data_IF_189569202721
#
_entry.id   IF_189569202721
#
_cell.length_a   1.000
_cell.length_b   1.000
_cell.length_c   1.000
_cell.angle_alpha   90.00
_cell.angle_beta   90.00
_cell.angle_gamma   90.00
#
_symmetry.space_group_name_H-M   'P 1'
#
loop_
_entity.id
_entity.type
_entity.pdbx_description
1 polymer ?
#
# COMPACT_ATOMS: atom_id res chain seq x y z
N UNK A 1 21.25 0.22 7.40
CA UNK A 1 20.31 1.24 6.53
C UNK A 1 19.50 0.79 6.90
N UNK A 2 18.50 2.02 7.13
CA UNK A 2 17.45 2.25 7.13
C UNK A 2 16.50 2.00 5.45
N UNK A 3 15.67 1.01 5.15
CA UNK A 3 14.81 1.47 3.98
C UNK A 3 13.59 1.77 4.61
N UNK A 4 13.39 3.25 3.57
CA UNK A 4 12.42 4.20 3.41
C UNK A 4 10.99 3.52 2.34
N UNK A 5 9.92 3.27 3.49
CA UNK A 5 8.91 2.94 3.40
C UNK A 5 7.53 3.92 2.80
N UNK A 6 7.01 4.25 1.63
CA UNK A 6 5.37 5.33 1.83
C UNK A 6 4.68 4.62 1.20
N UNK A 7 3.40 5.10 1.96
CA UNK A 7 1.68 4.15 1.79
C UNK A 7 1.32 5.73 1.56
N UNK A 8 0.78 5.85 0.13
CA UNK A 8 -0.26 6.51 -0.48
C UNK A 8 -1.57 6.05 -0.05
N UNK A 9 -2.32 6.61 0.54
CA UNK A 9 -3.54 6.25 0.99
C UNK A 9 -4.64 6.59 1.15
N UNK A 10 -6.20 6.68 1.48
CA UNK A 10 -6.86 8.02 2.58
C UNK A 10 -6.77 8.64 3.48
N UNK A 11 -7.09 10.02 3.98
CA UNK A 11 -6.78 10.54 5.36
C UNK A 11 -8.16 10.88 5.50
N UNK A 12 -8.79 10.27 6.64
CA UNK A 12 -8.39 9.35 7.69
C UNK A 12 -7.94 8.04 6.84
N UNK A 13 -7.33 7.14 7.56
CA UNK A 13 -6.78 5.71 6.61
C UNK A 13 -8.21 5.16 6.53
N UNK A 14 -7.88 4.11 5.50
CA UNK A 14 -9.06 3.55 4.94
C UNK A 14 -8.55 1.85 5.81
N UNK A 15 -9.96 0.90 6.31
CA UNK A 15 -9.08 -0.44 6.20
C UNK A 15 -8.24 -1.09 5.26
N UNK A 16 -7.98 -0.97 4.12
CA UNK A 16 -6.87 -1.43 3.62
C UNK A 16 -5.74 -0.65 3.14
N UNK A 17 -5.84 0.29 3.28
CA UNK A 17 -4.94 1.28 4.21
C UNK A 17 -3.68 1.34 5.12
N UNK A 18 -4.87 1.10 6.06
CA UNK A 18 -4.05 0.71 7.58
C UNK A 18 -3.85 -0.55 7.59
N UNK A 19 -3.73 -1.70 7.45
CA UNK A 19 -3.66 -2.73 7.23
C UNK A 19 -2.32 -3.07 6.49
N UNK A 20 -2.11 -2.39 5.39
CA UNK A 20 -0.99 -2.23 4.74
C UNK A 20 -0.11 -2.10 5.41
N UNK A 21 -0.23 -1.30 5.97
CA UNK A 21 1.01 -0.19 6.87
C UNK A 21 1.31 -1.12 8.15
N UNK A 22 0.45 -1.54 8.92
CA UNK A 22 0.55 -2.80 10.07
C UNK A 22 1.60 -4.06 9.65
N UNK A 23 0.44 -3.87 8.15
CA UNK A 23 1.77 -5.51 7.80
C UNK A 23 3.01 -5.15 7.40
N UNK A 24 3.68 -3.89 6.55
CA UNK A 24 4.50 -3.40 6.36
C UNK A 24 5.73 -3.32 7.89
N UNK A 25 4.97 -2.83 9.07
CA UNK A 25 5.79 -2.98 9.94
C UNK A 25 6.01 -4.25 11.00
N UNK A 26 5.01 -4.86 10.97
CA UNK A 26 5.08 -6.66 11.69
C UNK A 26 6.03 -7.04 10.73
N UNK A 27 6.27 -6.92 9.32
CA UNK A 27 7.25 -8.06 8.72
C UNK A 27 8.21 -7.46 8.74
N UNK A 28 8.76 -5.77 8.79
CA UNK A 28 9.92 -5.47 8.87
C UNK A 28 10.63 -5.88 10.32
N UNK A 29 9.76 -5.77 11.85
CA UNK A 29 10.33 -6.09 12.69
C UNK A 29 10.55 -7.76 12.85
N UNK A 30 9.76 -8.94 12.00
CA UNK A 30 10.14 -10.13 12.03
C UNK A 30 11.79 -9.78 11.24
N UNK A 31 11.38 -9.30 10.13
CA UNK A 31 12.83 -9.71 9.56
C UNK A 31 13.67 -8.82 9.54
N UNK A 32 13.83 -8.11 11.17
CA UNK A 32 15.11 -7.44 11.09
C UNK A 32 15.46 -6.22 10.03
N UNK A 33 14.38 -5.96 9.03
CA UNK A 33 14.75 -5.06 7.98
C UNK A 33 14.17 -3.54 9.21
N UNK A 34 15.49 -2.69 9.38
CA UNK A 34 15.24 -1.40 9.63
C UNK A 34 14.42 -0.64 8.74
N UNK A 35 13.19 -0.13 9.05
CA UNK A 35 12.31 0.74 8.41
C UNK A 35 11.84 2.12 8.90
N UNK A 36 11.60 2.98 7.85
CA UNK A 36 10.73 4.62 8.08
C UNK A 36 9.65 4.33 7.54
N UNK A 37 8.55 4.64 8.12
CA UNK A 37 7.61 4.51 7.77
C UNK A 37 6.42 5.88 7.40
N UNK A 38 6.31 6.14 6.05
CA UNK A 38 5.58 8.05 5.76
C UNK A 38 4.41 7.49 5.73
N UNK A 39 3.20 7.80 6.07
CA UNK A 39 1.90 7.77 5.47
C UNK A 39 1.48 9.14 5.09
N UNK A 40 0.97 8.75 4.13
CA UNK A 40 0.15 10.23 3.07
C UNK A 40 -1.01 10.00 2.65
N UNK A 41 -1.71 10.72 2.06
CA UNK A 41 -2.89 10.93 2.01
C UNK A 41 -2.41 11.20 0.14
N UNK A 42 -3.45 10.83 -0.56
CA UNK A 42 -3.41 10.80 -2.48
C UNK A 42 -3.27 12.18 -2.68
N UNK A 43 -4.00 13.14 -1.33
CA UNK A 43 -3.77 14.42 -1.89
C UNK A 43 -3.38 15.22 -1.94
N UNK A 44 -2.27 14.63 -1.19
CA UNK A 44 -0.95 15.35 -1.20
C UNK A 44 -0.11 15.94 -2.80
N UNK A 45 0.67 16.84 -2.43
CA UNK A 45 1.31 17.33 -3.64
C UNK A 45 2.59 16.34 -3.93
N UNK A 46 3.09 15.70 -2.97
CA UNK A 46 3.38 14.26 -2.96
C UNK A 46 3.16 13.35 -3.45
N UNK A 47 2.64 13.10 -3.38
CA UNK A 47 1.31 11.58 -3.33
C UNK A 47 0.89 11.97 -5.31
N UNK A 48 0.73 12.92 -5.53
CA UNK A 48 0.35 13.78 -7.01
C UNK A 48 1.45 14.05 -7.95
N UNK A 49 3.14 14.12 -7.37
CA UNK A 49 3.84 14.07 -8.17
C UNK A 49 4.48 12.72 -8.38
N UNK A 50 4.56 11.79 -7.42
CA UNK A 50 4.81 10.30 -7.76
C UNK A 50 3.99 9.80 -8.98
N UNK A 51 2.12 9.88 -8.62
CA UNK A 51 1.67 9.84 -9.66
C UNK A 51 2.43 9.67 -11.46
N UNK A 52 2.02 11.39 -11.18
CA UNK A 52 2.67 12.16 -12.17
C UNK A 52 4.07 11.65 -13.24
N UNK A 53 4.97 11.47 -12.33
CA UNK A 53 6.41 10.65 -12.83
C UNK A 53 6.38 9.43 -13.29
N UNK A 54 5.14 8.70 -13.18
CA UNK A 54 4.92 7.72 -14.14
C UNK A 54 3.99 7.47 -15.06
N UNK A 55 3.38 8.70 -15.54
CA UNK A 55 2.18 8.84 -16.16
C UNK A 55 0.57 9.04 -15.65
N UNK A 56 0.72 8.85 -14.25
CA UNK A 56 -0.57 8.22 -13.75
C UNK A 56 -0.94 8.56 -12.28
N UNK A 57 -2.43 8.86 -12.21
CA UNK A 57 -2.72 9.78 -11.18
C UNK A 57 -3.37 8.72 -9.80
N UNK A 58 -2.83 9.32 -8.94
CA UNK A 58 -3.40 8.24 -7.47
C UNK A 58 -4.47 8.83 -7.00
N UNK A 59 -5.19 7.41 -6.86
CA UNK A 59 -6.87 7.85 -6.53
C UNK A 59 -7.11 6.71 -5.58
N UNK A 60 -8.16 6.62 -4.98
CA UNK A 60 -9.09 5.36 -4.53
C UNK A 60 -9.96 4.88 -5.59
N UNK A 61 -10.50 3.60 -5.31
CA UNK A 61 -11.41 2.87 -6.27
C UNK A 61 -12.43 3.73 -6.15
N UNK A 62 -12.94 4.69 -5.71
CA UNK A 62 -14.18 5.62 -6.05
C UNK A 62 -13.86 6.34 -7.67
N UNK A 63 -12.47 6.47 -8.02
CA UNK A 63 -11.90 7.21 -8.88
C UNK A 63 -11.75 6.26 -9.87
N UNK A 64 -11.22 4.88 -9.48
CA UNK A 64 -11.53 4.40 -10.67
C UNK A 64 -12.72 3.44 -11.24
N UNK A 65 -13.74 3.35 -10.11
CA UNK A 65 -15.03 2.98 -10.53
C UNK A 65 -15.80 4.34 -12.10
N UNK A 66 -15.19 5.65 -11.00
CA UNK A 66 -15.88 6.35 -12.21
C UNK A 66 -15.19 6.37 -13.64
N UNK A 67 -13.59 6.46 -13.84
CA UNK A 67 -13.09 6.72 -14.55
C UNK A 67 -12.78 5.40 -15.76
N UNK A 68 -13.57 4.56 -15.22
CA UNK A 68 -13.35 2.74 -15.59
C UNK A 68 -15.04 2.45 -16.05
N UNK A 69 -15.92 3.59 -15.99
CA UNK A 69 -17.54 2.68 -15.43
C UNK A 69 -17.82 1.85 -14.77
N UNK A 70 -17.03 1.34 -13.71
CA UNK A 70 -17.03 -0.05 -13.04
C UNK A 70 -18.43 0.24 -12.20
N UNK A 71 -18.98 -0.54 -12.05
CA UNK A 71 -20.39 -0.94 -11.10
C UNK A 71 -20.24 -1.53 -10.07
N UNK A 72 -19.82 -0.50 -8.43
CA UNK A 72 -19.85 -1.10 -7.28
C UNK A 72 -20.70 -0.77 -6.27
N UNK A 73 -21.22 -1.96 -5.73
CA UNK A 73 -22.02 -2.22 -4.54
C UNK A 73 -21.70 -1.35 -3.29
N UNK A 74 -21.43 0.13 -3.17
CA UNK A 74 -20.73 0.95 -2.71
C UNK A 74 -21.46 0.24 -0.65
N UNK A 75 -22.79 0.43 -1.21
CA UNK A 75 -23.80 -0.40 0.66
C UNK A 75 -22.83 -1.26 0.84
N UNK A 76 -22.41 -2.22 0.17
CA UNK A 76 -21.99 -3.54 0.38
C UNK A 76 -20.55 -3.44 1.17
N UNK A 77 -19.55 -2.63 0.08
CA UNK A 77 -18.84 -1.82 0.74
C UNK A 77 -18.66 -1.70 2.34
N UNK A 78 -19.55 -1.23 2.32
CA UNK A 78 -19.84 0.02 3.87
C UNK A 78 -20.26 -1.04 4.77
N UNK A 79 -21.25 -1.94 4.52
CA UNK A 79 -21.65 -3.33 5.41
C UNK A 79 -20.38 -4.28 5.76
N UNK A 80 -19.69 -4.58 4.76
CA UNK A 80 -18.23 -5.16 4.97
C UNK A 80 -17.35 -4.83 6.29
N UNK A 81 -16.92 -3.29 5.97
CA UNK A 81 -15.98 -2.65 6.47
C UNK A 81 -16.61 -2.12 8.00
N UNK A 82 -17.96 -2.49 8.08
CA UNK A 82 -18.60 -1.87 9.73
C UNK A 82 -18.98 -3.13 10.07
N UNK A 83 -18.86 -4.63 9.81
CA UNK A 83 -19.11 -5.86 9.62
C UNK A 83 -18.22 -6.91 9.35
N UNK A 84 -17.18 -6.89 9.36
CA UNK A 84 -16.18 -7.66 8.48
C UNK A 84 -16.52 -9.62 8.65
N UNK A 85 -16.53 -10.29 7.35
CA UNK A 85 -16.96 -11.34 8.02
C UNK A 85 -15.88 -11.91 8.51
N UNK A 86 -14.49 -12.08 8.01
CA UNK A 86 -13.57 -12.77 7.88
C UNK A 86 -12.33 -12.11 8.66
N UNK A 87 -12.59 -11.11 9.70
CA UNK A 87 -11.66 -10.30 10.35
C UNK A 87 -10.24 -11.48 10.47
N UNK A 88 -9.38 -10.55 9.62
CA UNK A 88 -7.78 -11.28 10.11
C UNK A 88 -7.20 -10.92 11.03
N UNK A 89 -6.67 -11.49 12.30
CA UNK A 89 -5.54 -10.89 12.83
C UNK A 89 -3.51 -11.20 12.03
N UNK A 90 -4.10 -9.94 11.13
CA UNK A 90 -2.93 -9.34 10.10
C UNK A 90 -1.79 -8.47 10.56
N UNK A 91 -2.27 -8.04 11.94
CA UNK A 91 -1.83 -7.20 12.68
C UNK A 91 -2.20 -7.26 14.07
N UNK A 92 -1.28 -6.70 15.24
CA UNK A 92 -1.30 -6.59 16.81
C UNK A 92 -2.47 -5.43 17.09
N UNK A 93 -3.50 -5.04 15.96
CA UNK A 93 -4.38 -3.87 16.56
C UNK A 93 -6.02 -4.30 16.59
N UNK A 94 -5.95 -4.89 17.36
CA UNK A 94 -7.28 -5.67 17.26
C UNK A 94 -8.33 -4.55 16.97
N UNK A 95 -7.88 -3.36 17.47
CA UNK A 95 -9.42 -2.07 17.68
C UNK A 95 -9.22 -1.25 16.65
N UNK A 96 -8.49 -0.83 15.97
CA UNK A 96 -7.89 -0.16 14.88
C UNK A 96 -8.53 -0.16 13.48
N UNK A 97 -8.56 1.06 12.56
CA UNK A 97 -9.26 0.58 11.30
C UNK A 97 -8.91 -0.40 10.57
N UNK A 98 -7.77 -0.62 10.80
CA UNK A 98 -6.74 -2.34 10.34
C UNK A 98 -7.56 -3.42 10.34
N UNK A 99 -8.21 -3.42 11.47
CA UNK A 99 -8.85 -4.65 11.89
C UNK A 99 -10.65 -4.69 11.09
N UNK A 100 -10.95 -3.84 10.83
CA UNK A 100 -12.04 -3.86 9.74
C UNK A 100 -11.65 -4.05 8.12
N UNK A 101 -10.59 -4.65 8.40
CA UNK A 101 -10.24 -5.60 6.81
C UNK A 101 -10.45 -6.73 7.12
N UNK A 102 -11.32 -7.11 5.58
CA UNK A 102 -11.42 -8.65 5.45
C UNK A 102 -10.81 -9.27 3.49
N UNK A 103 -10.75 -10.09 3.91
CA UNK A 103 -10.52 -10.93 2.34
C UNK A 103 -11.88 -10.17 1.32
N UNK A 104 -12.69 -10.48 1.83
CA UNK A 104 -14.17 -9.88 1.10
C UNK A 104 -14.18 -8.84 0.71
N UNK A 105 -13.29 -7.78 1.46
CA UNK A 105 -13.38 -6.41 0.86
C UNK A 105 -12.58 -6.29 -0.06
N UNK A 106 -11.16 -6.98 -0.86
CA UNK A 106 -10.77 -7.15 -1.36
C UNK A 106 -11.49 -8.20 -2.11
N UNK A 107 -11.85 -8.91 -2.74
CA UNK A 107 -13.26 -9.33 -3.11
C UNK A 107 -13.72 -8.13 -3.99
N UNK A 108 -14.56 -7.71 -3.01
CA UNK A 108 -15.66 -6.34 -3.65
C UNK A 108 -14.92 -5.22 -4.68
N UNK A 109 -13.76 -4.95 -4.08
CA UNK A 109 -12.98 -3.90 -4.83
C UNK A 109 -12.08 -4.49 -6.06
N UNK A 110 -11.72 -5.86 -6.07
CA UNK A 110 -11.06 -6.31 -7.02
C UNK A 110 -11.72 -5.72 -8.76
N UNK A 111 -12.77 -5.76 -9.05
CA UNK A 111 -13.37 -4.85 -10.22
C UNK A 111 -12.31 -3.50 -10.55
N UNK A 112 -12.18 -2.80 -9.68
CA UNK A 112 -11.64 -1.49 -9.61
C UNK A 112 -9.85 -1.79 -9.77
N UNK A 113 -9.67 -2.97 -8.84
CA UNK A 113 -8.28 -2.69 -8.60
C UNK A 113 -7.57 -3.75 -10.16
N UNK A 114 -8.34 -4.70 -11.20
CA UNK A 114 -8.09 -5.00 -12.19
C UNK A 114 -8.27 -3.49 -13.74
N UNK A 115 -9.04 -2.99 -12.84
CA UNK A 115 -9.22 -2.02 -14.23
C UNK A 115 -8.36 -0.11 -14.04
N UNK A 116 -7.96 -0.39 -12.26
CA UNK A 116 -7.40 0.52 -12.35
C UNK A 116 -5.49 1.60 -13.33
N UNK A 117 -5.16 0.09 -13.92
CA UNK A 117 -4.18 0.61 -14.48
C UNK A 117 -4.28 0.91 -15.94
N UNK A 118 -5.50 0.30 -16.70
CA UNK A 118 -6.26 0.58 -17.46
C UNK A 118 -6.66 1.77 -17.37
N UNK A 119 -7.02 2.52 -16.91
CA UNK A 119 -7.82 3.64 -15.98
C UNK A 119 -6.98 4.88 -16.05
N UNK A 120 -5.52 4.29 -15.94
CA UNK A 120 -4.28 5.73 -15.41
C UNK A 120 -4.18 5.66 -14.45
N UNK A 121 -4.69 4.91 -13.06
CA UNK A 121 -4.81 5.02 -11.90
C UNK A 121 -4.13 4.17 -11.25
N UNK A 122 -3.36 5.17 -10.04
CA UNK A 122 -2.70 3.95 -9.46
C UNK A 122 -3.57 3.80 -7.97
N UNK A 123 -4.53 2.85 -8.02
CA UNK A 123 -5.28 2.86 -6.61
C UNK A 123 -4.62 2.41 -5.36
N UNK A 124 -5.22 3.07 -4.61
CA UNK A 124 -5.07 2.56 -3.05
C UNK A 124 -5.40 1.61 -2.42
N UNK A 125 -4.77 1.24 -1.33
CA UNK A 125 -3.28 1.43 -1.26
C UNK A 125 -1.91 1.32 -1.94
N UNK A 126 -1.07 2.51 -2.30
CA UNK A 126 -0.19 2.13 -3.19
C UNK A 126 1.21 1.97 -2.13
N UNK A 127 1.91 1.34 -2.20
CA UNK A 127 3.07 0.54 -1.35
C UNK A 127 4.60 0.84 -2.39
N UNK A 128 5.17 1.88 -1.65
CA UNK A 128 6.29 1.85 -2.35
C UNK A 128 7.69 1.79 -1.06
N UNK A 129 8.19 1.20 -1.68
CA UNK A 129 9.51 0.21 -0.56
C UNK A 129 10.79 0.49 -1.30
N UNK A 130 11.86 1.27 -0.81
CA UNK A 130 13.02 1.96 -1.53
C UNK A 130 13.01 2.80 -2.40
N UNK A 131 11.98 3.29 -2.60
CA UNK A 131 11.92 4.67 -3.65
C UNK A 131 11.27 3.83 -4.92
N UNK A 132 11.13 2.40 -4.85
CA UNK A 132 9.66 1.76 -6.30
C UNK A 132 8.47 1.08 -5.90
N UNK A 133 7.58 1.72 -6.82
CA UNK A 133 6.46 1.32 -6.65
C UNK A 133 6.24 -0.07 -6.31
N UNK A 134 6.03 -0.83 -5.78
CA UNK A 134 5.79 -2.56 -5.37
C UNK A 134 4.58 -3.08 -5.43
N UNK A 135 3.46 -2.13 -5.20
CA UNK A 135 1.96 -2.73 -5.34
C UNK A 135 1.06 -1.60 -5.10
N UNK A 136 0.01 -1.98 -5.61
CA UNK A 136 -1.26 -0.95 -5.53
C UNK A 136 -2.52 -1.85 -5.60
N UNK A 137 -3.61 -0.92 -4.54
CA UNK A 137 -4.86 -1.48 -5.19
C UNK A 137 -5.46 -2.51 -4.48
N UNK A 138 -4.64 -3.00 -3.70
CA UNK A 138 -5.38 -4.54 -2.55
C UNK A 138 -4.12 -4.34 -1.12
N UNK A 139 -4.65 -5.34 -0.46
CA UNK A 139 -3.89 -5.63 1.00
C UNK A 139 -2.90 -6.77 0.41
N UNK A 140 -1.18 -6.33 0.56
CA UNK A 140 -0.51 -7.07 -0.29
C UNK A 140 0.22 -8.60 0.78
N UNK A 141 -0.10 -9.46 0.65
CA UNK A 141 0.50 -10.89 1.50
C UNK A 141 1.79 -10.56 2.14
N UNK A 142 1.83 -11.32 3.45
CA UNK A 142 3.17 -11.32 4.13
C UNK A 142 4.48 -11.26 3.58
N UNK A 143 4.40 -12.56 3.17
CA UNK A 143 4.92 -13.13 2.08
C UNK A 143 5.81 -11.91 0.97
N UNK A 144 5.25 -11.44 -0.01
CA UNK A 144 5.52 -10.53 -0.67
C UNK A 144 6.36 -9.20 -0.35
N UNK A 145 5.43 -8.60 1.07
CA UNK A 145 6.09 -7.59 1.62
C UNK A 145 7.49 -8.22 2.23
N UNK A 146 7.40 -8.96 2.47
CA UNK A 146 9.17 -9.68 3.03
C UNK A 146 10.09 -9.61 1.88
N UNK A 147 9.86 -10.19 0.49
CA UNK A 147 10.43 -10.01 -0.07
C UNK A 147 11.25 -8.80 -0.46
N UNK A 148 10.00 -8.30 -0.52
CA UNK A 148 10.45 -6.50 -1.13
C UNK A 148 11.54 -5.63 -0.03
N UNK A 149 11.45 -6.43 1.44
CA UNK A 149 12.28 -5.64 1.94
C UNK A 149 13.17 -5.78 2.05
N UNK A 150 13.07 -7.06 2.53
CA UNK A 150 14.82 -8.10 2.14
C UNK A 150 15.05 -7.25 0.85
N UNK A 151 14.69 -7.08 -0.76
CA UNK A 151 15.29 -6.47 -1.70
C UNK A 151 15.66 -5.28 -1.85
N UNK A 152 15.01 -4.41 -0.85
CA UNK A 152 15.41 -3.33 -1.09
C UNK A 152 16.51 -2.88 0.17
N UNK A 153 16.68 -3.47 1.27
CA UNK A 153 18.05 -3.58 2.29
C UNK A 153 19.12 -4.42 1.54
N UNK A 154 19.18 -4.89 1.13
CA UNK A 154 20.20 -5.69 0.30
C UNK A 154 20.53 -4.58 -1.16
N UNK A 155 19.50 -4.08 -1.71
CA UNK A 155 19.96 -2.93 -2.56
C UNK A 155 20.39 -1.46 -1.83
N UNK A 156 20.09 -1.23 -0.45
CA UNK A 156 20.48 -0.02 0.13
C UNK A 156 21.90 -0.18 0.49
N UNK A 157 22.10 -1.71 0.82
CA UNK A 157 23.74 -1.95 1.45
C UNK A 157 24.86 -1.93 0.01
N UNK A 158 24.35 -2.84 -0.66
CA UNK A 158 24.98 -2.06 -2.15
C UNK A 158 25.24 -0.64 -3.05
N UNK A 159 24.71 0.11 -2.54
CA UNK A 159 24.63 1.83 -2.68
C UNK A 159 25.90 2.21 -1.56
N UNK A 160 25.83 1.86 -0.58
CA UNK A 160 26.79 2.82 0.15
C UNK A 160 28.62 2.23 0.10
N UNK A 161 28.01 0.57 0.28
CA UNK A 161 29.72 0.15 -0.31
C UNK A 161 30.54 0.41 -1.73
N UNK A 162 29.10 0.91 -2.72
CA UNK A 162 29.82 1.44 -4.14
C UNK A 162 30.14 3.00 -3.97
N UNK A 163 29.59 3.69 -2.61
CA UNK A 163 30.00 5.04 -2.38
C UNK A 163 31.22 5.21 -1.89
N UNK A 164 31.77 4.34 -0.67
CA UNK A 164 32.90 4.21 -0.28
C UNK A 164 34.03 4.09 -1.21
N UNK A 165 33.95 2.60 -1.99
CA UNK A 165 35.68 2.78 -2.78
C UNK A 165 35.42 3.59 -4.27
N UNK A 166 34.78 4.90 -4.36
CA UNK A 166 34.65 5.81 -5.27
C UNK A 166 35.37 7.28 -4.53
N UNK A 167 35.54 7.41 -2.89
CA UNK A 167 35.96 8.04 -2.14
C UNK A 167 37.07 7.65 -1.65
N UNK A 168 37.79 6.39 -1.91
CA UNK A 168 39.17 5.93 -1.73
C UNK A 168 40.17 6.07 -2.60
#
# INVERSE_FOLDING_TARGET
MTVEVRIIGTDPPCPRCAISGCIVAEVAAESRVPISIEHMSYETEKAIRIGKDIGMIVGTAKHVASAANVTVDWMAVHRIIENPPSPQRLCRDPKGIASKWSPELDAMLRPCEEAASAAGILMTPVLIIGGEIVHSGSVPTRGKVRDWLLRAEGNAAAKSGMQQKRCA
#
